data_IF_744696539916
#
_entry.id   IF_744696539916
#
_cell.length_a   1.000
_cell.length_b   1.000
_cell.length_c   1.000
_cell.angle_alpha   90.00
_cell.angle_beta   90.00
_cell.angle_gamma   90.00
#
_symmetry.space_group_name_H-M   'P 1'
#
loop_
_entity.id
_entity.type
_entity.pdbx_description
1 polymer ?
#
# COMPACT_ATOMS: atom_id res chain seq x y z
N UNK A 1 -12.19 -41.96 -7.08
CA UNK A 1 -13.57 -40.72 -8.04
C UNK A 1 -13.21 -39.36 -7.23
N UNK A 2 -12.52 -38.57 -7.05
CA UNK A 2 -12.75 -37.69 -6.07
C UNK A 2 -13.40 -36.19 -6.36
N UNK A 3 -14.67 -36.22 -5.73
CA UNK A 3 -15.17 -34.91 -5.04
C UNK A 3 -14.43 -33.44 -5.87
N UNK A 4 -15.11 -33.42 -6.91
CA UNK A 4 -15.24 -32.37 -7.62
C UNK A 4 -15.94 -31.06 -6.72
N UNK A 5 -15.65 -30.75 -5.65
CA UNK A 5 -16.27 -29.60 -4.95
C UNK A 5 -15.41 -28.53 -4.22
N UNK A 6 -14.29 -29.48 -4.29
CA UNK A 6 -13.28 -28.24 -3.23
C UNK A 6 -12.75 -27.30 -4.25
N UNK A 7 -12.76 -26.21 -3.52
CA UNK A 7 -12.36 -24.36 -4.39
C UNK A 7 -10.95 -24.82 -4.61
N UNK A 8 -10.24 -26.21 -3.64
CA UNK A 8 -8.99 -26.36 -4.19
C UNK A 8 -8.47 -27.04 -5.89
N UNK A 9 -9.72 -27.81 -5.78
CA UNK A 9 -9.71 -28.30 -7.18
C UNK A 9 -10.58 -27.95 -8.51
N UNK A 10 -10.85 -26.17 -8.24
CA UNK A 10 -11.43 -25.21 -9.46
C UNK A 10 -10.11 -23.73 -9.58
N UNK A 11 -9.12 -24.20 -8.49
CA UNK A 11 -8.47 -23.13 -8.44
C UNK A 11 -6.77 -23.70 -9.15
N UNK A 12 -7.19 -24.67 -9.91
CA UNK A 12 -5.63 -25.28 -10.26
C UNK A 12 -4.27 -25.31 -9.85
N UNK A 13 -4.13 -26.78 -8.98
CA UNK A 13 -2.65 -26.84 -8.45
C UNK A 13 -1.39 -26.05 -8.16
N UNK A 14 -1.37 -24.69 -8.88
CA UNK A 14 -0.56 -23.70 -9.33
C UNK A 14 -0.86 -22.09 -7.88
N UNK A 15 0.24 -21.86 -7.59
CA UNK A 15 -0.10 -20.70 -6.69
C UNK A 15 -0.86 -19.60 -7.37
N UNK A 16 -1.78 -19.10 -6.81
CA UNK A 16 -2.26 -17.93 -7.59
C UNK A 16 -1.48 -16.77 -7.70
N UNK A 17 -0.65 -15.92 -8.74
CA UNK A 17 -0.39 -14.74 -9.07
C UNK A 17 -0.91 -13.48 -7.86
N UNK A 18 -0.33 -12.81 -7.51
CA UNK A 18 -0.86 -11.54 -6.72
C UNK A 18 -1.27 -10.65 -8.02
N UNK A 19 -0.68 -10.95 -9.12
CA UNK A 19 -1.76 -10.09 -10.17
C UNK A 19 -2.89 -10.05 -10.50
N UNK A 20 -3.57 -11.04 -10.48
CA UNK A 20 -4.74 -12.22 -9.84
C UNK A 20 -5.35 -11.63 -8.94
N UNK A 21 -4.88 -11.58 -7.83
CA UNK A 21 -5.76 -11.10 -6.48
C UNK A 21 -5.78 -9.91 -6.15
N UNK A 22 -7.30 -9.42 -5.96
CA UNK A 22 -7.52 -8.59 -5.26
C UNK A 22 -6.91 -7.41 -4.25
N UNK A 23 -5.67 -7.67 -3.97
CA UNK A 23 -5.11 -6.73 -2.95
C UNK A 23 -4.12 -5.42 -3.41
N UNK A 24 -4.19 -5.43 -4.62
CA UNK A 24 -3.34 -4.38 -5.74
C UNK A 24 -4.69 -3.22 -5.75
N UNK A 25 -6.09 -4.33 -6.12
CA UNK A 25 -6.55 -2.88 -6.62
C UNK A 25 -7.52 -2.60 -5.46
N UNK A 26 -7.15 -2.27 -3.82
CA UNK A 26 -7.62 -2.13 -2.57
C UNK A 26 -6.78 -0.56 -2.31
N UNK A 27 -5.46 -1.03 -2.54
CA UNK A 27 -4.34 0.11 -2.64
C UNK A 27 -4.61 1.27 -2.96
N UNK A 28 -4.81 0.85 -4.52
CA UNK A 28 -5.47 1.86 -5.56
C UNK A 28 -6.34 3.12 -5.30
N UNK A 29 -7.30 2.24 -4.96
CA UNK A 29 -8.73 3.07 -4.30
C UNK A 29 -8.43 4.00 -2.68
N UNK A 30 -7.78 3.46 -2.07
CA UNK A 30 -6.93 4.47 -0.64
C UNK A 30 -6.41 5.69 -1.45
N UNK A 31 -5.25 5.39 -2.31
CA UNK A 31 -4.63 6.43 -2.69
C UNK A 31 -5.48 7.27 -3.52
N UNK A 32 -6.47 6.63 -4.31
CA UNK A 32 -7.07 7.48 -5.14
C UNK A 32 -8.26 8.34 -4.45
N UNK A 33 -8.83 7.95 -3.38
CA UNK A 33 -9.91 8.51 -2.34
C UNK A 33 -9.14 10.05 -1.36
N UNK A 34 -7.88 9.69 -0.95
CA UNK A 34 -6.98 10.61 -0.56
C UNK A 34 -6.99 11.91 -1.85
N UNK A 35 -6.52 11.32 -2.70
CA UNK A 35 -6.73 12.06 -3.98
C UNK A 35 -7.71 13.08 -4.21
N UNK A 36 -8.92 12.58 -4.24
CA UNK A 36 -9.96 13.00 -4.64
C UNK A 36 -10.68 14.11 -3.37
N UNK A 37 -10.32 13.70 -2.30
CA UNK A 37 -10.35 14.55 -1.18
C UNK A 37 -9.44 15.90 -1.10
N UNK A 38 -8.47 15.58 -1.15
CA UNK A 38 -7.48 16.50 -1.85
C UNK A 38 -7.94 17.73 -3.37
N UNK A 39 -8.13 16.66 -4.06
CA UNK A 39 -8.81 17.65 -5.58
C UNK A 39 -10.01 18.17 -4.96
N UNK A 40 -10.88 18.07 -3.80
CA UNK A 40 -11.96 18.53 -3.52
C UNK A 40 -11.51 19.89 -2.55
N UNK A 41 -10.90 19.19 -1.39
CA UNK A 41 -10.27 20.06 -0.60
C UNK A 41 -9.53 21.50 -1.19
N UNK A 42 -9.25 21.28 -2.12
CA UNK A 42 -8.21 22.38 -3.15
C UNK A 42 -8.96 22.61 -3.89
N UNK A 43 -9.76 22.00 -4.82
CA UNK A 43 -10.65 22.29 -6.23
C UNK A 43 -11.80 23.08 -5.77
N UNK A 44 -12.71 22.88 -4.52
CA UNK A 44 -13.62 23.74 -4.42
C UNK A 44 -13.35 24.91 -4.00
N UNK A 45 -12.57 25.44 -3.25
CA UNK A 45 -12.10 26.85 -2.73
C UNK A 45 -11.34 27.18 -3.90
N UNK A 46 -10.21 27.07 -4.63
CA UNK A 46 -9.74 27.47 -6.05
C UNK A 46 -10.88 27.93 -7.15
N UNK A 47 -11.94 27.06 -6.82
CA UNK A 47 -13.07 27.45 -7.94
C UNK A 47 -13.92 28.29 -7.78
N UNK A 48 -14.50 28.17 -6.19
CA UNK A 48 -14.79 29.44 -5.95
C UNK A 48 -14.39 30.74 -5.98
N UNK A 49 -13.19 30.91 -5.27
CA UNK A 49 -12.38 31.92 -5.49
C UNK A 49 -12.26 32.82 -6.99
N UNK A 50 -11.81 31.59 -7.88
CA UNK A 50 -11.57 32.20 -9.29
C UNK A 50 -13.03 32.89 -9.59
N UNK A 51 -14.20 31.91 -9.72
CA UNK A 51 -16.01 32.80 -9.85
C UNK A 51 -15.87 34.06 -9.39
N UNK A 52 -15.51 33.95 -8.02
CA UNK A 52 -15.77 35.72 -7.22
C UNK A 52 -15.05 36.55 -7.13
N UNK A 53 -14.01 36.24 -8.03
CA UNK A 53 -12.91 37.13 -8.29
C UNK A 53 -13.52 37.59 -9.99
N UNK A 54 -13.61 36.71 -10.97
CA UNK A 54 -14.76 37.43 -12.10
C UNK A 54 -16.00 37.64 -11.63
N UNK A 55 -16.56 37.33 -10.91
CA UNK A 55 -18.06 38.79 -10.33
C UNK A 55 -17.36 39.89 -9.20
N UNK A 56 -15.98 40.48 -9.65
CA UNK A 56 -15.84 41.73 -9.07
C UNK A 56 -16.36 41.77 -7.52
N UNK A 57 -16.34 41.21 -6.54
CA UNK A 57 -16.59 41.15 -5.53
C UNK A 57 -15.24 40.34 -4.70
N UNK A 58 -14.15 40.42 -4.36
CA UNK A 58 -13.31 39.97 -3.61
C UNK A 58 -13.78 40.10 -2.41
N UNK A 59 -13.53 38.70 -1.76
CA UNK A 59 -14.07 38.35 -0.45
C UNK A 59 -12.79 39.24 0.12
N UNK A 60 -13.81 39.93 1.34
CA UNK A 60 -12.48 41.17 2.11
C UNK A 60 -12.53 40.45 3.62
N UNK A 61 -12.37 38.66 3.68
CA UNK A 61 -12.68 38.12 4.83
C UNK A 61 -11.51 38.01 6.09
N UNK A 62 -10.63 38.88 5.69
CA UNK A 62 -9.49 39.41 6.29
C UNK A 62 -9.45 40.89 5.30
N UNK A 63 -9.58 41.97 5.98
CA UNK A 63 -8.77 43.02 6.00
C UNK A 63 -7.84 43.46 5.30
N UNK A 64 -7.19 43.11 4.26
CA UNK A 64 -5.91 42.57 4.12
C UNK A 64 -5.81 44.48 3.93
N UNK A 65 -4.61 45.18 4.50
CA UNK A 65 -3.57 46.33 4.18
C UNK A 65 -3.72 46.82 2.65
N UNK A 66 -4.41 48.20 2.51
CA UNK A 66 -4.43 47.87 0.66
C UNK A 66 -3.49 47.78 0.19
N UNK A 67 -3.22 47.10 -0.68
CA UNK A 67 -1.61 46.37 -1.25
C UNK A 67 -0.64 47.51 -1.76
N UNK A 68 0.53 47.94 -1.24
CA UNK A 68 1.59 48.89 -1.58
C UNK A 68 1.50 49.25 -2.78
N UNK A 69 2.06 49.93 -3.38
CA UNK A 69 1.75 50.33 -4.77
C UNK A 69 3.25 49.65 -5.26
N UNK A 70 4.33 49.79 -4.60
CA UNK A 70 5.63 48.92 -4.61
C UNK A 70 6.47 47.71 -4.72
N UNK A 71 6.64 47.03 -5.73
CA UNK A 71 6.62 45.86 -5.97
C UNK A 71 7.52 44.81 -5.05
N UNK A 72 8.38 45.40 -4.47
CA UNK A 72 9.31 45.20 -3.09
C UNK A 72 8.23 44.33 -2.28
N UNK A 73 7.25 44.73 -2.07
CA UNK A 73 6.69 44.95 -0.80
C UNK A 73 6.24 42.89 -1.26
N UNK A 74 5.18 42.76 -2.40
CA UNK A 74 4.96 42.20 -2.27
C UNK A 74 6.29 40.52 -2.13
N UNK A 75 7.42 40.55 -1.98
CA UNK A 75 8.52 39.59 -2.46
C UNK A 75 8.29 38.58 -0.85
N UNK A 76 8.51 39.26 0.04
CA UNK A 76 7.94 38.51 1.43
C UNK A 76 6.91 37.39 1.26
N UNK A 77 5.61 37.87 1.07
CA UNK A 77 4.16 37.45 1.46
C UNK A 77 4.20 36.16 -0.05
N UNK A 78 4.62 36.37 -1.36
CA UNK A 78 5.10 35.36 -1.68
C UNK A 78 5.90 34.24 -1.55
N UNK A 79 6.64 34.59 -1.15
CA UNK A 79 7.95 33.80 -0.48
C UNK A 79 7.43 32.64 1.00
N UNK A 80 7.28 33.08 1.37
CA UNK A 80 5.98 32.63 2.26
C UNK A 80 4.85 31.96 2.04
N UNK A 81 4.05 32.16 0.87
CA UNK A 81 3.23 31.48 0.54
C UNK A 81 3.84 30.14 0.18
N UNK A 82 4.76 30.23 -1.07
CA UNK A 82 5.57 29.51 -1.66
C UNK A 82 6.19 28.27 -0.75
N UNK A 83 6.73 29.21 0.82
CA UNK A 83 7.34 27.96 1.78
C UNK A 83 6.22 27.16 2.65
N UNK A 84 5.17 28.04 2.80
CA UNK A 84 4.18 27.17 3.37
C UNK A 84 3.53 26.36 2.38
N UNK A 85 3.66 26.52 1.48
CA UNK A 85 3.05 25.87 0.09
C UNK A 85 4.28 24.54 0.12
N UNK A 86 5.24 24.38 -0.23
CA UNK A 86 6.50 23.44 -0.28
C UNK A 86 6.34 22.43 1.28
N UNK A 87 6.37 23.13 1.99
CA UNK A 87 6.55 22.51 3.59
C UNK A 87 4.76 21.24 3.43
N UNK A 88 4.00 22.05 3.46
CA UNK A 88 2.81 20.64 3.37
C UNK A 88 2.43 20.09 2.22
N UNK A 89 3.05 20.49 1.53
CA UNK A 89 3.38 19.73 0.04
C UNK A 89 4.31 18.44 0.70
N UNK A 90 5.41 18.44 1.26
CA UNK A 90 6.83 17.44 1.38
C UNK A 90 5.79 16.14 2.16
N UNK A 91 5.00 16.50 3.26
CA UNK A 91 4.52 15.07 3.81
C UNK A 91 3.79 14.11 2.69
N UNK A 92 2.77 15.28 1.89
CA UNK A 92 2.21 14.29 0.73
C UNK A 92 3.13 13.51 -0.20
N UNK A 93 4.52 14.37 -0.39
CA UNK A 93 5.71 13.36 -1.67
C UNK A 93 6.63 12.68 -0.92
N UNK A 94 6.41 12.58 0.61
CA UNK A 94 7.37 11.36 1.11
C UNK A 94 6.68 10.64 2.37
N UNK A 95 5.32 9.65 1.70
CA UNK A 95 4.96 8.77 2.58
C UNK A 95 5.53 7.22 1.91
N UNK A 96 7.24 7.54 2.06
CA UNK A 96 8.04 6.42 2.04
C UNK A 96 7.90 5.84 3.35
N UNK A 97 6.81 5.12 4.51
CA UNK A 97 7.24 4.69 5.17
C UNK A 97 8.19 3.56 5.18
N UNK A 98 9.20 3.02 6.39
CA UNK A 98 10.08 2.63 6.45
C UNK A 98 9.96 1.57 6.59
N UNK A 99 10.21 0.90 5.55
CA UNK A 99 9.80 -0.86 5.92
C UNK A 99 10.65 -0.95 4.11
N UNK A 100 11.98 -1.81 4.93
CA UNK A 100 12.52 -2.77 3.90
C UNK A 100 11.39 -3.16 3.11
N UNK A 101 11.39 -3.34 1.66
CA UNK A 101 10.35 -3.84 0.81
C UNK A 101 11.61 -4.69 -0.28
N UNK A 102 11.48 -5.72 -0.04
CA UNK A 102 12.29 -6.52 -1.38
C UNK A 102 11.00 -6.89 -2.19
N UNK A 103 11.58 -6.28 -3.19
CA UNK A 103 10.14 -6.78 -4.50
C UNK A 103 10.63 -7.87 -4.91
N UNK A 104 10.10 -8.73 -5.95
CA UNK A 104 9.66 -10.16 -5.94
C UNK A 104 10.97 -10.87 -6.64
N UNK A 105 10.87 -9.63 -7.80
CA UNK A 105 12.19 -9.92 -8.75
C UNK A 105 13.78 -9.79 -8.46
N UNK A 106 13.50 -9.47 -7.39
CA UNK A 106 14.99 -8.81 -6.03
C UNK A 106 15.17 -10.14 -5.28
N UNK A 107 14.25 -11.03 -5.25
CA UNK A 107 14.28 -12.23 -4.43
C UNK A 107 14.83 -13.30 -5.17
N UNK A 108 16.08 -13.82 -4.87
CA UNK A 108 16.53 -14.98 -6.04
C UNK A 108 16.45 -16.36 -5.50
N UNK A 109 15.28 -16.49 -4.38
CA UNK A 109 14.77 -17.73 -3.75
C UNK A 109 13.40 -17.71 -4.21
N UNK A 110 13.53 -19.14 -4.66
CA UNK A 110 11.86 -19.72 -5.34
C UNK A 110 11.80 -20.91 -5.06
N UNK A 111 10.52 -21.63 -4.95
CA UNK A 111 10.24 -22.67 -4.41
C UNK A 111 10.76 -24.03 -5.24
N UNK A 112 11.69 -23.80 -6.25
CA UNK A 112 12.50 -24.96 -7.07
C UNK A 112 14.09 -24.88 -5.58
N UNK A 113 14.18 -23.93 -5.06
CA UNK A 113 15.39 -23.94 -4.20
C UNK A 113 15.11 -24.61 -2.89
N UNK A 114 13.85 -24.60 -2.51
CA UNK A 114 13.82 -25.44 -1.08
C UNK A 114 13.02 -27.14 -1.50
N UNK A 115 14.05 -27.59 -0.47
CA UNK A 115 14.48 -28.99 -0.85
C UNK A 115 14.08 -30.08 0.30
N UNK A 116 13.46 -31.03 -0.03
CA UNK A 116 12.94 -31.82 1.43
C UNK A 116 11.73 -31.58 2.14
N UNK A 117 10.99 -30.62 1.96
CA UNK A 117 9.78 -29.97 2.59
C UNK A 117 8.56 -30.15 1.45
N UNK A 118 8.20 -30.89 0.87
CA UNK A 118 6.95 -30.82 -0.06
C UNK A 118 5.88 -30.70 0.70
N UNK A 119 5.64 -31.44 2.00
CA UNK A 119 4.59 -31.47 2.10
C UNK A 119 3.85 -30.08 2.71
N UNK A 120 4.85 -29.16 3.60
CA UNK A 120 4.91 -27.97 3.96
C UNK A 120 4.60 -27.06 2.93
N UNK A 121 5.25 -27.13 2.06
CA UNK A 121 5.42 -26.49 0.53
C UNK A 121 3.87 -26.58 -0.26
N UNK A 122 3.18 -27.45 -0.41
CA UNK A 122 1.88 -27.71 -0.72
C UNK A 122 0.55 -26.97 0.75
N UNK A 123 0.46 -27.08 2.26
CA UNK A 123 0.14 -26.52 2.51
C UNK A 123 0.28 -25.16 2.77
N UNK A 124 1.12 -24.77 2.83
CA UNK A 124 1.56 -23.42 2.82
C UNK A 124 0.66 -22.60 1.58
N UNK A 125 1.30 -23.13 0.56
CA UNK A 125 0.97 -22.47 -0.95
C UNK A 125 -1.04 -22.78 -0.84
N UNK A 126 -1.43 -23.62 -0.56
CA UNK A 126 -2.75 -23.73 -0.13
C UNK A 126 -3.48 -22.89 0.48
N UNK A 127 -2.06 -22.16 1.54
CA UNK A 127 -2.91 -20.96 2.71
C UNK A 127 -2.72 -20.16 2.29
N UNK A 128 -1.56 -19.76 1.37
CA UNK A 128 -1.54 -18.60 0.36
C UNK A 128 -2.65 -18.12 -0.67
N UNK A 129 -2.98 -19.02 -0.97
CA UNK A 129 -4.39 -18.87 -2.03
C UNK A 129 -5.70 -18.29 -1.43
N UNK A 130 -5.85 -18.67 -0.21
CA UNK A 130 -6.95 -18.20 0.37
C UNK A 130 -7.14 -17.14 1.39
N UNK A 131 -5.38 -16.55 1.53
CA UNK A 131 -4.82 -15.21 1.69
C UNK A 131 -5.55 -14.74 0.30
N UNK A 132 -5.18 -14.67 -0.78
CA UNK A 132 -4.63 -13.92 -1.74
C UNK A 132 -6.33 -13.55 -2.55
N UNK A 133 -6.95 -14.73 -2.60
CA UNK A 133 -8.57 -15.26 -2.75
C UNK A 133 -9.46 -14.44 -1.97
N UNK A 134 -8.89 -13.51 -1.11
CA UNK A 134 -9.76 -13.88 0.17
C UNK A 134 -11.25 -12.78 -0.14
N UNK A 135 -11.34 -12.22 -1.09
CA UNK A 135 -12.55 -11.70 -1.40
C UNK A 135 -13.96 -12.65 -1.89
N UNK A 136 -12.51 -13.71 -2.67
CA UNK A 136 -13.66 -14.94 -3.91
C UNK A 136 -13.82 -15.88 -2.39
N UNK A 137 -13.09 -16.32 -1.19
CA UNK A 137 -13.44 -16.74 -0.61
C UNK A 137 -14.57 -16.28 0.70
N UNK A 138 -14.53 -15.05 0.76
CA UNK A 138 -15.03 -14.57 1.69
C UNK A 138 -16.79 -14.35 1.36
N UNK A 139 -16.92 -13.96 -0.52
CA UNK A 139 -17.89 -13.82 -0.86
C UNK A 139 -19.10 -15.41 -1.20
N UNK A 140 -17.96 -16.40 -1.37
CA UNK A 140 -18.70 -17.73 -1.96
C UNK A 140 -18.76 -18.89 -0.85
N UNK A 141 -18.10 -18.54 0.68
CA UNK A 141 -17.81 -19.66 1.37
C UNK A 141 -18.02 -19.13 2.92
N UNK A 142 -18.42 -17.94 2.95
CA UNK A 142 -18.75 -17.16 4.16
C UNK A 142 -18.22 -16.99 5.03
N UNK A 143 -17.12 -17.34 5.39
CA UNK A 143 -15.87 -17.60 6.38
C UNK A 143 -14.96 -16.60 6.18
N UNK A 144 -14.28 -16.69 7.71
CA UNK A 144 -12.89 -15.68 7.51
C UNK A 144 -11.63 -16.69 7.38
N UNK A 145 -11.50 -15.65 6.60
CA UNK A 145 -9.76 -16.76 6.13
C UNK A 145 -8.86 -16.87 7.08
N UNK A 146 -7.76 -17.85 6.97
CA UNK A 146 -6.88 -17.74 8.16
C UNK A 146 -5.70 -16.13 7.88
N UNK A 147 -4.97 -15.56 8.96
CA UNK A 147 -4.66 -13.90 8.61
C UNK A 147 -3.20 -14.34 8.99
N UNK A 148 -2.34 -15.36 9.09
CA UNK A 148 -0.86 -15.40 9.30
C UNK A 148 -0.78 -16.91 9.43
N UNK A 149 0.57 -17.26 9.07
CA UNK A 149 1.34 -18.17 8.94
C UNK A 149 2.51 -18.43 9.94
N UNK A 150 2.76 -18.92 11.03
CA UNK A 150 3.97 -18.93 12.35
C UNK A 150 5.08 -20.25 11.67
N UNK A 151 6.06 -20.02 11.19
CA UNK A 151 6.95 -20.99 10.97
C UNK A 151 7.78 -21.18 12.68
N UNK A 152 7.82 -22.75 12.99
CA UNK A 152 8.71 -22.74 13.75
C UNK A 152 9.83 -23.87 14.11
N UNK A 153 10.96 -24.34 14.55
CA UNK A 153 11.40 -25.10 14.36
C UNK A 153 13.33 -24.83 14.91
N UNK A 154 13.65 -25.79 14.53
CA UNK A 154 15.42 -25.67 15.00
C UNK A 154 15.91 -24.68 13.87
N UNK A 155 17.26 -23.85 14.50
CA UNK A 155 17.59 -23.21 13.58
C UNK A 155 18.25 -23.82 12.82
N UNK A 156 18.08 -22.96 11.45
CA UNK A 156 18.89 -23.87 9.54
C UNK A 156 18.04 -24.82 9.01
N UNK A 157 16.46 -24.51 9.93
CA UNK A 157 15.32 -25.59 8.54
C UNK A 157 15.22 -25.40 7.37
N UNK A 158 15.68 -23.53 7.25
CA UNK A 158 14.77 -22.93 6.03
C UNK A 158 13.67 -22.13 6.06
N UNK A 159 13.57 -21.93 7.41
CA UNK A 159 11.97 -21.06 7.43
C UNK A 159 12.30 -19.90 6.67
N UNK A 160 13.09 -19.06 7.10
CA UNK A 160 13.90 -17.44 6.67
C UNK A 160 13.54 -18.15 4.72
N UNK A 161 14.38 -19.21 4.61
CA UNK A 161 14.47 -19.05 2.91
C UNK A 161 12.87 -19.62 2.22
N UNK A 162 12.17 -20.68 2.82
CA UNK A 162 10.66 -20.87 2.56
C UNK A 162 9.66 -19.32 2.55
N UNK A 163 9.94 -18.96 3.57
CA UNK A 163 9.34 -17.22 3.22
C UNK A 163 9.50 -16.42 2.63
N UNK A 164 10.92 -16.63 2.25
CA UNK A 164 11.41 -15.82 1.04
C UNK A 164 10.96 -16.16 -0.74
N UNK A 165 10.96 -17.42 -0.56
CA UNK A 165 10.28 -18.55 -1.60
C UNK A 165 8.71 -18.52 -1.85
N UNK A 166 8.26 -18.09 -0.83
CA UNK A 166 6.97 -17.58 -0.89
C UNK A 166 5.98 -16.28 -1.58
N UNK A 167 7.18 -15.67 -0.82
CA UNK A 167 6.93 -13.94 -1.94
C UNK A 167 7.13 -13.95 -3.13
N UNK A 168 8.08 -14.87 -3.53
CA UNK A 168 8.27 -14.71 -4.85
C UNK A 168 7.66 -15.29 -5.65
N UNK A 169 7.28 -16.59 -5.52
CA UNK A 169 5.72 -17.38 -5.88
C UNK A 169 5.02 -16.65 -6.04
N UNK A 170 4.38 -16.14 -5.12
CA UNK A 170 3.18 -15.26 -5.25
C UNK A 170 3.03 -14.36 -5.90
N UNK A 171 4.58 -13.56 -6.10
CA UNK A 171 4.71 -12.12 -6.64
C UNK A 171 4.15 -10.80 -5.93
N UNK A 172 4.25 -10.80 -4.42
CA UNK A 172 3.75 -10.03 -3.32
C UNK A 172 4.70 -9.30 -3.11
N UNK A 173 4.90 -8.09 -2.67
CA UNK A 173 6.15 -7.80 -1.73
C UNK A 173 6.64 -8.64 -0.35
N UNK A 174 7.88 -8.39 -0.35
CA UNK A 174 8.33 -9.30 1.06
C UNK A 174 9.25 -8.07 2.15
N UNK A 175 8.15 -8.06 3.41
CA UNK A 175 8.63 -7.22 4.44
C UNK A 175 9.36 -7.98 5.25
N UNK A 176 10.46 -7.45 5.31
CA UNK A 176 11.12 -8.15 6.16
C UNK A 176 11.73 -7.39 7.55
N UNK A 177 11.32 -7.91 9.05
CA UNK A 177 11.62 -6.75 10.03
C UNK A 177 12.02 -8.24 11.09
N UNK A 178 13.55 -7.55 11.31
CA UNK A 178 14.03 -8.34 12.82
C UNK A 178 13.17 -8.18 13.69
N UNK A 179 13.02 -8.61 14.87
CA UNK A 179 12.45 -8.59 16.38
C UNK A 179 13.57 -8.12 16.80
N UNK A 180 14.45 -7.60 16.94
CA UNK A 180 15.71 -6.57 17.61
C UNK A 180 14.83 -5.22 17.11
N UNK A 181 14.58 -4.88 15.88
CA UNK A 181 14.38 -3.53 15.41
C UNK A 181 12.74 -3.28 16.19
N UNK A 182 12.14 -3.93 16.83
CA UNK A 182 10.96 -3.30 17.71
C UNK A 182 11.39 -3.72 18.92
N UNK A 183 12.60 -3.23 19.82
CA UNK A 183 12.82 -2.40 20.45
C UNK A 183 13.00 -1.17 20.34
N UNK A 184 12.39 -0.36 21.11
CA UNK A 184 11.92 1.06 21.09
C UNK A 184 12.65 1.40 22.49
N UNK A 185 13.50 2.24 22.03
CA UNK A 185 14.50 3.18 23.08
C UNK A 185 13.70 4.02 23.40
N UNK A 186 12.71 3.76 24.41
CA UNK A 186 11.70 4.55 24.94
C UNK A 186 11.57 3.70 26.37
#
# INVERSE_FOLDING_TARGET
MPAAGSVAGQLGGGLIAAAGADVGARRERQRQARLRVLALLLGVPTVFLWWRIVDGRPLNLLRLPPMPDDPILWVLPVILVLAIGAMLAMPLLSGRSPHVEYRPEQLEVGFAQVKGLDTIVDEVTKTLNTFLGYATYRQRLGGSPRRGLLFEGPPGTGKTHLAKAMARESGVPFLFVSATSFQSMW
#
